data_IF_030473667272
#
_entry.id   IF_030473667272
#
_cell.length_a   1.000
_cell.length_b   1.000
_cell.length_c   1.000
_cell.angle_alpha   90.00
_cell.angle_beta   90.00
_cell.angle_gamma   90.00
#
_symmetry.space_group_name_H-M   'P 1'
#
loop_
_entity.id
_entity.type
_entity.pdbx_description
1 polymer ?
#
# COMPACT_ATOMS: atom_id res chain seq x y z
N UNK A 1 -9.12 -18.70 1.08
CA UNK A 1 -10.48 -18.01 1.02
C UNK A 1 -10.65 -16.22 1.89
N UNK A 2 -9.64 -15.74 2.33
CA UNK A 2 -9.79 -14.56 2.81
C UNK A 2 -9.15 -13.35 1.75
N UNK A 3 -8.58 -13.75 0.77
CA UNK A 3 -7.93 -12.54 -0.05
C UNK A 3 -9.13 -12.26 -1.27
N UNK A 4 -9.93 -13.17 -1.44
CA UNK A 4 -10.95 -12.94 -2.45
C UNK A 4 -12.06 -12.08 -2.00
N UNK A 5 -12.24 -12.25 -0.50
CA UNK A 5 -13.24 -11.49 -0.12
C UNK A 5 -12.60 -9.72 -0.16
N UNK A 6 -11.55 -9.47 -0.07
CA UNK A 6 -10.77 -8.45 0.20
C UNK A 6 -11.75 -7.04 -1.31
N UNK A 7 -11.75 -7.83 -2.50
CA UNK A 7 -12.61 -6.56 -3.32
C UNK A 7 -13.42 -6.03 -3.24
N UNK A 8 -14.42 -6.85 -2.93
CA UNK A 8 -15.83 -6.48 -2.09
C UNK A 8 -16.25 -5.67 -0.76
N UNK A 9 -15.39 -6.28 -0.25
CA UNK A 9 -14.82 -5.65 1.55
C UNK A 9 -14.61 -4.29 1.26
N UNK A 10 -13.70 -3.90 0.67
CA UNK A 10 -13.16 -2.74 0.16
C UNK A 10 -13.68 -1.53 -0.28
N UNK A 11 -14.79 -2.10 -1.22
CA UNK A 11 -15.89 -1.33 -2.23
C UNK A 11 -16.98 -1.53 -1.17
N UNK A 12 -17.21 -1.95 -0.15
CA UNK A 12 -18.25 -1.99 0.91
C UNK A 12 -17.60 -0.67 1.86
N UNK A 13 -16.48 -1.01 1.94
CA UNK A 13 -16.12 0.40 3.35
C UNK A 13 -16.43 1.91 2.35
N UNK A 14 -16.25 2.28 1.45
CA UNK A 14 -16.88 3.32 0.80
C UNK A 14 -17.97 3.66 0.85
N UNK A 15 -19.03 2.82 0.74
CA UNK A 15 -20.13 2.60 0.78
C UNK A 15 -20.76 3.08 2.14
N UNK A 16 -20.24 2.32 3.22
CA UNK A 16 -20.06 2.82 4.39
C UNK A 16 -20.13 3.84 5.10
N UNK A 17 -18.37 4.52 4.73
CA UNK A 17 -18.23 5.68 4.92
C UNK A 17 -18.67 7.01 4.55
N UNK A 18 -19.73 6.44 2.85
CA UNK A 18 -20.23 7.54 2.47
C UNK A 18 -22.11 7.59 3.28
N UNK A 19 -22.30 7.02 3.85
CA UNK A 19 -23.41 6.87 4.83
C UNK A 19 -23.18 7.26 6.09
N UNK A 20 -21.78 7.39 7.09
CA UNK A 20 -21.68 7.84 7.95
C UNK A 20 -21.94 9.20 8.14
N UNK A 21 -22.17 10.18 8.97
CA UNK A 21 -22.73 11.16 9.64
C UNK A 21 -21.13 12.06 9.69
N UNK A 22 -20.29 11.42 10.00
CA UNK A 22 -19.01 12.09 9.91
C UNK A 22 -18.14 12.52 9.05
N UNK A 23 -17.66 13.88 8.51
CA UNK A 23 -17.06 14.16 7.19
C UNK A 23 -15.60 13.49 6.89
N UNK A 24 -15.05 13.13 5.42
CA UNK A 24 -13.94 12.38 5.79
C UNK A 24 -13.41 13.57 5.38
N UNK A 25 -11.79 13.12 6.64
CA UNK A 25 -10.83 13.89 6.97
C UNK A 25 -9.74 13.89 6.43
N UNK A 26 -9.50 14.98 6.16
CA UNK A 26 -8.18 15.64 5.49
C UNK A 26 -7.11 16.75 6.11
N UNK A 27 -8.04 17.46 6.91
CA UNK A 27 -7.20 18.68 7.47
C UNK A 27 -6.16 18.24 8.53
N UNK A 28 -6.53 17.02 9.28
CA UNK A 28 -4.93 16.55 10.51
C UNK A 28 -4.18 15.88 9.76
N UNK A 29 -4.43 14.97 8.95
CA UNK A 29 -3.56 14.65 7.63
C UNK A 29 -2.62 15.63 7.07
N UNK A 30 -3.09 16.52 6.52
CA UNK A 30 -2.53 17.60 5.32
C UNK A 30 -2.14 18.77 6.66
N UNK A 31 -2.44 18.70 7.47
CA UNK A 31 -1.30 19.79 8.68
C UNK A 31 -0.49 19.11 9.22
N UNK A 32 -0.45 17.69 9.29
CA UNK A 32 0.59 16.80 9.54
C UNK A 32 1.68 16.59 8.63
N UNK A 33 1.33 17.22 7.50
CA UNK A 33 2.21 16.59 5.77
C UNK A 33 2.52 18.11 6.24
N UNK A 34 1.93 18.87 6.51
CA UNK A 34 2.45 20.62 6.14
C UNK A 34 3.43 20.75 7.26
N UNK A 35 3.61 20.20 8.42
CA UNK A 35 4.28 20.25 9.60
C UNK A 35 5.41 19.88 9.79
N UNK A 36 5.18 17.98 9.06
CA UNK A 36 6.31 18.00 8.71
C UNK A 36 7.82 18.11 7.93
N UNK A 37 7.26 18.39 6.59
CA UNK A 37 7.85 18.73 5.37
C UNK A 37 7.50 20.19 5.11
N UNK A 38 7.24 21.37 5.37
CA UNK A 38 6.93 22.60 5.12
C UNK A 38 5.53 22.90 4.18
N UNK A 39 5.29 21.41 3.46
CA UNK A 39 4.11 22.01 2.42
C UNK A 39 3.58 20.59 2.13
N UNK A 40 3.54 20.03 1.04
CA UNK A 40 2.06 19.32 0.65
C UNK A 40 3.30 18.30 -0.49
N UNK A 41 4.02 17.40 -0.39
CA UNK A 41 4.91 16.91 -0.76
C UNK A 41 4.13 16.15 -2.14
N UNK A 42 2.98 16.07 -2.07
CA UNK A 42 2.30 15.19 -2.89
C UNK A 42 1.73 16.29 -4.36
N UNK A 43 2.08 17.62 -4.01
CA UNK A 43 2.39 18.75 -4.82
C UNK A 43 3.50 19.24 -5.73
N UNK A 44 4.61 19.32 -4.55
CA UNK A 44 5.68 20.15 -4.95
C UNK A 44 6.71 18.93 -5.69
N UNK A 45 6.34 17.83 -5.56
CA UNK A 45 7.33 16.66 -6.29
C UNK A 45 7.14 16.35 -7.46
N UNK A 46 5.85 16.20 -7.89
CA UNK A 46 5.35 16.25 -9.51
C UNK A 46 5.73 17.75 -9.93
N UNK A 47 5.60 18.92 -9.36
CA UNK A 47 5.82 20.16 -9.89
C UNK A 47 7.24 20.47 -10.35
N UNK A 48 8.52 19.56 -9.22
CA UNK A 48 9.57 19.81 -9.04
C UNK A 48 10.46 18.60 -10.01
N UNK A 49 9.92 18.06 -10.28
CA UNK A 49 10.26 16.63 -11.55
C UNK A 49 9.48 16.42 -12.08
N UNK A 50 8.90 17.24 -13.48
CA UNK A 50 8.27 17.15 -14.37
C UNK A 50 8.68 16.48 -15.46
N UNK A 51 8.94 14.91 -15.07
CA UNK A 51 9.32 14.05 -16.40
C UNK A 51 8.69 12.58 -16.83
N UNK A 52 8.37 12.78 -18.11
CA UNK A 52 7.18 11.99 -17.95
C UNK A 52 7.88 10.33 -17.63
N UNK A 53 9.30 10.02 -18.02
CA UNK A 53 9.76 8.93 -17.47
C UNK A 53 9.57 8.67 -16.24
N UNK A 54 9.76 9.77 -15.18
CA UNK A 54 9.64 9.33 -14.08
C UNK A 54 7.89 8.64 -13.51
N UNK A 55 7.50 9.83 -14.10
CA UNK A 55 5.86 8.89 -14.27
C UNK A 55 5.33 8.24 -14.14
N UNK A 56 5.71 7.51 -15.52
CA UNK A 56 5.95 6.58 -16.16
C UNK A 56 6.15 5.20 -14.83
N UNK A 57 7.42 5.06 -14.71
CA UNK A 57 7.96 4.73 -13.76
C UNK A 57 7.42 4.22 -12.47
N UNK A 58 7.16 5.53 -11.86
CA UNK A 58 6.06 5.20 -10.65
C UNK A 58 5.13 4.83 -10.54
N UNK A 59 4.39 5.05 -11.69
CA UNK A 59 2.81 4.29 -11.80
C UNK A 59 3.09 2.85 -12.57
N UNK A 60 3.82 2.72 -12.76
CA UNK A 60 4.51 1.32 -13.15
C UNK A 60 5.01 0.81 -11.44
N UNK A 61 5.41 1.40 -11.38
CA UNK A 61 5.94 0.63 -9.56
C UNK A 61 4.27 1.00 -8.83
N UNK A 62 3.87 1.70 -8.90
CA UNK A 62 2.47 1.67 -7.97
C UNK A 62 1.38 0.50 -8.69
N UNK A 63 1.16 0.29 -9.82
CA UNK A 63 0.34 -1.04 -10.59
C UNK A 63 1.36 -2.06 -10.25
N UNK A 64 2.41 -2.21 -10.12
CA UNK A 64 3.36 -3.94 -9.74
C UNK A 64 2.75 -4.09 -8.47
N UNK A 65 1.94 -3.50 -7.39
CA UNK A 65 1.43 -3.57 -6.06
C UNK A 65 1.20 -4.92 -6.53
N UNK A 66 -0.03 -5.48 -7.03
CA UNK A 66 -0.86 -6.39 -7.04
C UNK A 66 -0.15 -7.62 -7.67
N UNK A 67 0.93 -7.71 -7.74
CA UNK A 67 2.07 -8.94 -8.41
C UNK A 67 2.91 -8.94 -7.05
N UNK A 68 3.63 -7.84 -6.45
CA UNK A 68 4.25 -8.32 -5.17
C UNK A 68 3.17 -8.90 -4.16
N UNK A 69 2.50 -8.61 -3.52
CA UNK A 69 1.17 -9.08 -3.24
C UNK A 69 1.25 -10.47 -2.71
N UNK A 70 1.41 -11.07 -3.96
CA UNK A 70 0.81 -12.76 -4.37
C UNK A 70 2.57 -13.15 -4.31
N UNK A 71 3.90 -12.60 -4.91
CA UNK A 71 4.90 -12.81 -5.40
C UNK A 71 5.76 -13.75 -3.53
N UNK A 72 5.49 -12.98 -2.60
CA UNK A 72 6.14 -13.96 -1.67
C UNK A 72 5.14 -15.52 -1.44
N UNK A 73 3.83 -15.16 -1.11
CA UNK A 73 3.38 -16.59 -0.63
C UNK A 73 3.16 -17.54 -2.15
N UNK A 74 3.30 -17.16 -3.40
CA UNK A 74 3.39 -17.93 -4.57
C UNK A 74 4.91 -18.92 -4.47
N UNK A 75 5.61 -17.92 -4.12
CA UNK A 75 7.39 -18.44 -4.19
C UNK A 75 7.41 -20.14 -2.89
N UNK A 76 7.15 -19.58 -2.26
CA UNK A 76 6.85 -20.28 -0.29
C UNK A 76 6.34 -21.51 -0.97
N UNK A 77 4.75 -21.42 -1.51
CA UNK A 77 3.83 -22.52 -1.69
C UNK A 77 4.73 -23.55 -2.95
N UNK A 78 5.36 -22.73 -3.77
CA UNK A 78 6.47 -23.30 -5.24
C UNK A 78 7.53 -24.19 -4.55
N UNK A 79 7.74 -23.63 -3.17
CA UNK A 79 9.09 -24.09 -2.35
C UNK A 79 8.36 -25.45 -1.24
N UNK A 80 7.27 -25.53 -1.43
CA UNK A 80 6.78 -26.66 -0.48
C UNK A 80 6.48 -26.34 0.70
N UNK A 81 7.39 -24.65 1.13
CA UNK A 81 6.82 -23.93 2.17
C UNK A 81 5.27 -23.50 3.11
N UNK A 82 4.49 -24.65 3.05
CA UNK A 82 3.17 -24.32 2.85
C UNK A 82 2.84 -23.72 4.51
N UNK A 83 3.35 -23.78 5.24
CA UNK A 83 3.50 -23.29 6.79
C UNK A 83 3.95 -21.57 6.51
N UNK A 84 4.61 -21.11 6.21
CA UNK A 84 5.18 -19.83 5.55
C UNK A 84 4.37 -18.84 4.59
N UNK A 85 3.92 -19.97 3.52
CA UNK A 85 2.69 -18.83 3.09
C UNK A 85 2.07 -18.77 3.57
N UNK A 86 1.00 -19.51 4.55
CA UNK A 86 0.08 -19.50 5.39
C UNK A 86 0.44 -18.32 5.89
N UNK A 87 1.21 -18.09 6.53
CA UNK A 87 1.57 -16.80 7.04
C UNK A 87 1.96 -15.52 6.73
N UNK A 88 2.41 -15.60 5.38
CA UNK A 88 2.42 -14.24 4.67
C UNK A 88 1.40 -13.61 4.56
N UNK A 89 -0.13 -15.16 4.06
CA UNK A 89 -1.26 -14.68 3.53
C UNK A 89 -2.12 -14.40 4.50
N UNK A 90 -1.33 -14.68 6.31
CA UNK A 90 -2.49 -14.54 7.62
C UNK A 90 -1.99 -13.02 7.64
N UNK A 91 -0.84 -12.89 7.84
CA UNK A 91 -0.23 -10.94 8.09
C UNK A 91 -0.64 -10.43 6.94
N UNK A 92 -0.19 -10.58 5.68
CA UNK A 92 -0.96 -9.70 4.33
C UNK A 92 -2.27 -8.95 4.81
N UNK A 93 -3.24 -10.22 5.42
CA UNK A 93 -4.68 -10.03 5.46
C UNK A 93 -4.56 -9.36 6.72
N UNK A 94 -4.37 -10.07 7.63
CA UNK A 94 -4.39 -9.19 9.04
C UNK A 94 -4.05 -7.26 9.10
N UNK A 95 -3.06 -7.35 8.39
CA UNK A 95 -2.60 -5.93 7.98
C UNK A 95 -3.94 -4.85 7.48
N UNK A 96 -4.48 -5.73 6.36
CA UNK A 96 -5.39 -5.52 5.24
C UNK A 96 -6.47 -5.18 6.32
N UNK A 97 -6.67 -5.88 7.25
CA UNK A 97 -7.75 -5.09 8.25
C UNK A 97 -7.81 -4.18 9.20
N UNK A 98 -6.62 -4.21 9.65
CA UNK A 98 -6.10 -2.57 10.46
C UNK A 98 -6.21 -1.62 9.49
N UNK A 99 -5.86 -1.52 8.12
CA UNK A 99 -6.55 -1.06 7.08
C UNK A 99 -7.97 -0.18 6.94
N UNK A 100 -8.46 -1.23 6.89
CA UNK A 100 -9.65 -1.12 6.79
C UNK A 100 -10.77 -0.77 8.53
N UNK A 101 -10.06 -1.15 9.46
CA UNK A 101 -10.70 -0.35 10.62
C UNK A 101 -9.96 1.33 10.42
N UNK A 102 -8.94 1.62 10.24
CA UNK A 102 -8.49 2.54 10.19
C UNK A 102 -9.84 3.86 9.07
N UNK A 103 -9.68 2.86 7.90
CA UNK A 103 -10.88 3.90 6.61
C UNK A 103 -11.99 3.92 7.00
N UNK A 104 -12.73 2.96 8.12
CA UNK A 104 -13.85 3.11 8.76
C UNK A 104 -14.11 4.14 9.23
N UNK A 105 -13.16 4.21 10.36
CA UNK A 105 -12.92 4.94 11.99
C UNK A 105 -12.67 6.36 11.40
N UNK A 106 -11.32 6.13 11.00
CA UNK A 106 -10.84 7.34 10.36
C UNK A 106 -10.73 7.61 8.70
N UNK A 107 -12.11 8.36 8.40
CA UNK A 107 -11.89 7.82 6.96
C UNK A 107 -10.98 9.02 6.37
N UNK A 108 -10.61 9.31 5.21
CA UNK A 108 -9.26 10.32 5.13
C UNK A 108 -8.72 10.28 3.52
N UNK A 109 -9.27 11.90 2.81
CA UNK A 109 -9.60 11.23 1.66
C UNK A 109 -7.94 11.82 1.09
N UNK A 110 -7.40 11.29 0.21
CA UNK A 110 -6.24 11.45 -0.67
C UNK A 110 -6.16 12.17 -1.38
N UNK A 111 -4.79 13.22 -1.76
CA UNK A 111 -4.63 14.32 -2.53
C UNK A 111 -5.09 13.86 -4.04
N UNK A 112 -5.07 12.93 -4.62
CA UNK A 112 -6.06 12.87 -5.97
C UNK A 112 -7.57 13.01 -5.85
N UNK A 113 -8.13 13.19 -4.68
CA UNK A 113 -9.67 13.30 -5.09
C UNK A 113 -9.58 15.44 -4.23
N UNK A 114 -8.68 15.37 -3.70
CA UNK A 114 -8.58 17.25 -3.11
C UNK A 114 -8.31 18.33 -4.15
N UNK A 115 -7.07 17.78 -4.70
CA UNK A 115 -6.08 18.90 -5.87
C UNK A 115 -6.16 18.03 -7.68
N UNK A 116 -6.24 19.32 -8.45
CA UNK A 116 -6.21 18.78 -9.50
C UNK A 116 -5.21 17.62 -10.56
N UNK A 117 -5.68 16.81 -11.21
CA UNK A 117 -5.05 15.82 -11.66
C UNK A 117 -3.53 16.25 -11.97
N UNK A 118 -2.58 15.36 -12.30
CA UNK A 118 -1.21 15.76 -13.36
C UNK A 118 -1.99 16.09 -14.62
N UNK A 119 -0.90 17.07 -14.64
CA UNK A 119 -1.20 17.53 -16.51
C UNK A 119 -0.03 17.07 -17.22
N UNK A 120 -0.16 17.08 -18.65
CA UNK A 120 0.77 17.06 -19.99
C UNK A 120 1.74 17.89 -19.26
N UNK A 121 3.24 16.53 -19.32
CA UNK A 121 3.53 15.81 -19.89
C UNK A 121 2.95 14.78 -18.92
N UNK A 122 2.94 14.80 -17.82
CA UNK A 122 3.13 13.32 -16.61
C UNK A 122 1.81 12.47 -16.68
N UNK A 123 1.21 13.29 -17.44
CA UNK A 123 -0.19 12.42 -18.06
C UNK A 123 -0.63 11.71 -19.42
N UNK A 124 0.84 11.54 -19.97
CA UNK A 124 0.64 11.24 -21.15
C UNK A 124 1.01 9.81 -21.63
N UNK A 125 1.25 9.46 -20.24
CA UNK A 125 2.33 7.96 -20.34
C UNK A 125 0.74 6.88 -20.39
N UNK A 126 1.47 5.05 -20.89
CA UNK A 126 0.55 4.29 -20.57
C UNK A 126 0.18 3.82 -19.30
N UNK A 127 1.04 3.79 -18.29
CA UNK A 127 0.81 3.02 -17.13
C UNK A 127 -0.02 4.46 -16.23
N UNK A 128 0.21 6.02 -16.75
CA UNK A 128 -0.62 6.81 -15.89
C UNK A 128 -2.01 6.36 -16.41
N UNK A 129 -2.02 6.15 -17.58
CA UNK A 129 -3.78 5.81 -18.40
C UNK A 129 -4.56 4.81 -17.34
N UNK A 130 -3.05 3.62 -17.39
CA UNK A 130 -3.91 2.50 -16.95
C UNK A 130 -3.86 2.46 -15.35
N UNK A 131 -3.34 3.06 -14.74
CA UNK A 131 -3.59 3.45 -13.19
C UNK A 131 -4.86 3.95 -12.59
N UNK A 132 -4.90 4.72 -13.87
CA UNK A 132 -6.18 5.66 -13.44
C UNK A 132 -7.40 5.31 -14.23
N UNK A 133 -7.19 4.45 -15.22
CA UNK A 133 -8.71 3.40 -15.45
C UNK A 133 -9.02 2.22 -14.40
N UNK A 134 -8.16 1.66 -13.95
CA UNK A 134 -8.16 0.95 -12.85
C UNK A 134 -8.77 1.64 -11.07
N UNK A 135 -8.16 2.49 -11.02
CA UNK A 135 -8.11 3.24 -10.13
C UNK A 135 -9.60 4.12 -10.16
N UNK A 136 -10.28 4.67 -10.99
CA UNK A 136 -11.77 5.27 -11.58
C UNK A 136 -12.49 4.53 -11.41
N UNK A 137 -12.47 3.36 -11.08
CA UNK A 137 -13.84 2.14 -11.18
C UNK A 137 -13.70 1.38 -9.55
N UNK A 138 -12.14 1.85 -9.16
CA UNK A 138 -11.88 0.75 -7.91
C UNK A 138 -11.37 1.66 -6.66
N UNK A 139 -11.19 2.90 -7.20
CA UNK A 139 -10.94 3.95 -5.94
C UNK A 139 -12.17 4.09 -4.76
N UNK A 140 -11.12 4.21 -3.54
CA UNK A 140 -12.85 4.75 -2.39
C UNK A 140 -11.89 5.98 -1.69
N UNK A 141 -13.16 6.89 -1.73
CA UNK A 141 -12.79 8.09 -1.30
C UNK A 141 -12.91 7.70 0.15
N UNK A 142 -11.86 8.28 1.29
CA UNK A 142 -11.87 8.38 2.53
C UNK A 142 -11.15 7.22 2.98
N UNK A 143 -10.23 6.01 2.25
CA UNK A 143 -9.51 4.98 2.44
C UNK A 143 -7.99 5.43 2.11
N UNK A 144 -7.32 6.88 2.28
CA UNK A 144 -5.89 6.92 2.38
C UNK A 144 -5.02 6.55 3.59
N UNK A 145 -5.72 6.93 4.51
CA UNK A 145 -4.62 7.04 6.01
C UNK A 145 -4.97 5.60 6.20
N UNK A 146 -3.89 4.36 7.08
CA UNK A 146 -2.76 4.66 6.64
C UNK A 146 -2.69 3.90 5.02
N UNK A 147 -1.20 4.43 4.30
CA UNK A 147 -1.61 3.41 3.01
C UNK A 147 -1.31 2.09 3.25
N UNK A 148 -2.67 1.52 2.32
CA UNK A 148 -2.45 -0.16 2.43
C UNK A 148 -1.84 -0.89 1.42
N UNK A 149 -1.46 0.42 0.08
CA UNK A 149 -0.20 -0.47 -0.86
C UNK A 149 1.27 -0.18 -0.13
N UNK A 150 1.81 0.45 1.02
CA UNK A 150 2.57 0.93 1.77
C UNK A 150 3.02 0.12 2.74
N UNK A 151 1.90 -0.55 3.57
CA UNK A 151 1.80 -1.23 4.28
C UNK A 151 1.83 -2.89 3.80
N UNK A 152 1.45 -3.47 2.86
CA UNK A 152 1.19 -4.94 2.46
C UNK A 152 2.29 -5.24 1.62
N UNK A 153 2.65 -4.17 0.41
CA UNK A 153 3.80 -4.57 0.11
C UNK A 153 4.99 -4.35 1.08
N UNK A 154 5.10 -3.20 2.08
CA UNK A 154 6.54 -3.89 3.09
C UNK A 154 6.46 -5.15 4.03
N UNK A 155 5.20 -5.64 3.95
CA UNK A 155 4.93 -7.15 4.73
C UNK A 155 5.59 -7.87 3.45
N UNK A 156 4.73 -7.82 2.27
CA UNK A 156 5.33 -9.06 1.16
C UNK A 156 7.02 -9.18 1.02
N UNK A 157 7.35 -8.16 1.03
CA UNK A 157 8.95 -7.40 0.53
C UNK A 157 9.89 -8.06 2.13
N UNK A 158 9.48 -7.97 3.40
CA UNK A 158 10.05 -8.59 4.34
C UNK A 158 9.58 -10.24 4.37
N UNK A 159 9.00 -10.89 3.82
CA UNK A 159 8.20 -12.35 3.51
C UNK A 159 9.77 -13.00 2.38
N UNK A 160 9.44 -12.39 1.33
CA UNK A 160 10.19 -12.40 -0.28
C UNK A 160 11.64 -12.58 0.65
N UNK A 161 12.04 -11.30 1.02
CA UNK A 161 13.49 -11.37 1.95
C UNK A 161 13.99 -12.41 2.80
N UNK A 162 13.53 -12.92 3.39
CA UNK A 162 13.14 -14.36 4.26
C UNK A 162 13.25 -15.69 3.45
N UNK A 163 12.25 -15.15 2.63
CA UNK A 163 12.22 -16.52 1.58
C UNK A 163 13.32 -16.84 0.65
N UNK A 164 13.80 -15.77 0.25
CA UNK A 164 14.96 -15.64 -0.74
C UNK A 164 15.74 -14.40 -1.19
N UNK A 165 17.07 -14.35 -1.16
CA UNK A 165 17.46 -12.95 -1.36
C UNK A 165 17.32 -12.35 -2.96
N UNK A 166 17.06 -13.13 -3.99
CA UNK A 166 16.88 -12.80 -4.83
C UNK A 166 15.31 -12.20 -4.92
N UNK A 167 14.63 -13.02 -4.57
CA UNK A 167 12.96 -12.85 -4.66
C UNK A 167 12.97 -11.51 -3.39
N UNK A 168 13.56 -11.28 -2.28
CA UNK A 168 13.61 -10.19 -1.74
C UNK A 168 14.01 -9.16 -2.70
N UNK A 169 15.10 -9.13 -2.80
CA UNK A 169 15.43 -7.70 -3.84
C UNK A 169 14.11 -7.59 -5.21
N UNK A 170 14.29 -8.39 -5.75
CA UNK A 170 13.15 -8.26 -7.10
C UNK A 170 11.51 -7.99 -5.95
N UNK A 171 11.50 -7.90 -5.08
CA UNK A 171 10.28 -7.25 -4.24
C UNK A 171 10.58 -5.82 -3.57
N UNK A 172 11.36 -5.55 -2.96
CA UNK A 172 11.64 -4.44 -2.05
C UNK A 172 12.13 -3.64 -2.78
N UNK A 173 12.71 -3.78 -4.15
CA UNK A 173 13.03 -2.58 -4.55
C UNK A 173 11.91 -2.04 -5.71
N UNK A 174 10.50 -2.52 -5.85
CA UNK A 174 9.32 -2.36 -6.61
C UNK A 174 8.82 -1.33 -5.05
N UNK A 175 8.79 -2.38 -4.29
CA UNK A 175 8.31 -1.58 -2.77
C UNK A 175 8.49 -0.72 -2.22
N UNK A 176 9.78 -0.40 -2.48
CA UNK A 176 10.79 1.49 -2.11
C UNK A 176 9.80 2.15 -3.11
N UNK A 177 9.42 1.45 -4.39
CA UNK A 177 9.22 2.53 -5.25
C UNK A 177 7.90 2.80 -5.60
N UNK A 178 7.19 1.72 -4.48
CA UNK A 178 5.78 2.29 -4.39
C UNK A 178 5.48 3.34 -3.18
N UNK A 179 6.54 3.57 -2.54
CA UNK A 179 6.41 4.25 -1.27
C UNK A 179 6.34 6.04 -1.81
N UNK A 180 7.20 6.02 -2.96
CA UNK A 180 7.52 7.19 -3.56
C UNK A 180 6.15 7.83 -4.82
N UNK A 181 5.95 6.59 -5.11
CA UNK A 181 4.72 6.76 -5.72
C UNK A 181 3.37 6.68 -5.57
N UNK A 182 2.99 6.29 -4.34
CA UNK A 182 1.83 6.81 -3.33
C UNK A 182 1.61 8.36 -3.33
N UNK A 183 2.76 9.44 -2.63
CA UNK A 183 2.71 10.63 -2.60
C UNK A 183 2.81 11.53 -4.23
N UNK A 184 4.06 10.74 -5.06
CA UNK A 184 4.08 11.43 -6.32
C UNK A 184 2.79 11.50 -7.22
N UNK A 185 2.12 10.17 -7.16
CA UNK A 185 1.18 9.93 -8.29
C UNK A 185 -0.53 10.57 -7.25
N UNK A 186 0.00 11.44 -6.48
CA UNK A 186 -1.42 12.24 -5.36
C UNK A 186 -2.25 11.16 -5.09
N UNK A 187 -1.85 9.75 -4.92
CA UNK A 187 -2.67 8.63 -4.03
C UNK A 187 -2.43 8.78 -2.91
N UNK A 188 -1.54 9.11 -2.29
CA UNK A 188 -1.67 9.21 -0.76
C UNK A 188 -1.05 11.08 -0.45
N UNK A 189 -0.88 11.34 0.89
CA UNK A 189 -0.55 12.03 1.81
C UNK A 189 1.23 11.21 1.63
N UNK A 190 1.81 11.91 2.39
CA UNK A 190 3.40 11.17 2.57
C UNK A 190 3.22 10.73 4.19
N UNK A 191 2.44 11.38 5.23
CA UNK A 191 1.92 10.89 6.43
C UNK A 191 1.48 9.70 5.77
N UNK A 192 0.59 9.51 5.23
CA UNK A 192 -0.24 7.72 5.00
C UNK A 192 0.96 6.88 4.84
N UNK A 193 1.76 7.18 4.01
CA UNK A 193 3.13 6.48 3.48
C UNK A 193 3.53 5.53 4.72
N UNK A 194 4.21 6.79 5.70
CA UNK A 194 4.62 6.76 6.98
C UNK A 194 4.24 6.18 7.19
N UNK A 195 2.63 6.13 8.04
CA UNK A 195 2.02 5.43 8.72
C UNK A 195 1.95 3.91 8.19
N UNK A 196 1.73 3.45 6.76
CA UNK A 196 2.22 2.45 6.21
C UNK A 196 3.13 1.68 6.38
N UNK A 197 4.38 2.53 6.58
CA UNK A 197 5.63 1.61 6.55
C UNK A 197 5.74 1.09 8.37
N UNK A 198 4.99 1.67 8.91
CA UNK A 198 5.15 1.60 10.54
C UNK A 198 4.43 0.56 10.82
N UNK A 199 3.02 0.43 9.94
CA UNK A 199 2.22 -0.64 10.62
C UNK A 199 2.75 -2.36 9.53
N UNK A 200 3.52 -1.67 8.59
CA UNK A 200 4.26 -3.05 7.94
C UNK A 200 5.46 -3.40 9.17
N UNK A 201 6.32 -2.66 9.30
CA UNK A 201 7.05 -3.28 10.50
C UNK A 201 6.85 -3.67 11.47
N UNK A 202 5.81 -3.57 12.67
CA UNK A 202 4.78 -3.54 13.36
C UNK A 202 3.68 -5.14 13.04
N UNK A 203 3.40 -5.18 12.02
CA UNK A 203 2.81 -6.40 11.74
C UNK A 203 4.35 -7.41 11.65
N UNK A 204 5.29 -7.06 10.88
CA UNK A 204 6.79 -8.20 10.95
C UNK A 204 7.02 -8.36 11.85
N UNK A 205 7.15 -7.29 13.47
CA UNK A 205 7.49 -7.63 14.50
C UNK A 205 6.95 -8.88 15.31
N UNK A 206 5.38 -8.49 14.81
CA UNK A 206 4.13 -9.56 15.94
C UNK A 206 4.41 -10.91 15.45
N UNK A 207 5.20 -11.19 13.80
CA UNK A 207 5.27 -12.39 13.09
C UNK A 207 6.29 -12.95 13.26
N UNK A 208 7.35 -12.44 13.70
CA UNK A 208 8.84 -12.69 13.97
C UNK A 208 8.79 -13.67 15.21
N UNK A 209 8.38 -13.78 16.35
CA UNK A 209 8.20 -14.95 17.61
C UNK A 209 7.53 -15.93 16.74
N UNK A 210 6.64 -15.97 15.81
CA UNK A 210 5.74 -17.02 15.74
C UNK A 210 6.59 -18.15 14.84
N UNK A 211 7.35 -17.72 14.32
CA UNK A 211 8.11 -18.70 13.53
C UNK A 211 9.30 -19.78 14.59
N UNK A 212 10.01 -18.35 15.58
CA UNK A 212 10.88 -19.35 16.52
C UNK A 212 10.24 -20.26 17.49
N UNK A 213 8.92 -20.34 18.02
CA UNK A 213 8.17 -20.86 18.55
C UNK A 213 8.01 -22.12 17.69
N UNK A 214 7.79 -22.13 16.72
CA UNK A 214 7.46 -23.73 15.69
C UNK A 214 8.51 -24.63 15.34
N UNK A 215 9.87 -24.20 15.24
CA UNK A 215 11.11 -24.73 15.74
C UNK A 215 11.67 -25.53 16.89
N UNK A 216 11.04 -24.67 17.75
CA UNK A 216 11.40 -25.22 19.30
C UNK A 216 10.62 -26.51 19.68
N UNK A 217 9.97 -26.74 18.65
CA UNK A 217 8.84 -28.09 18.95
C UNK A 217 9.69 -29.35 18.61
N UNK A 218 10.08 -30.59 19.17
CA UNK A 218 10.80 -31.34 18.73
C UNK A 218 10.09 -32.45 17.88
N UNK A 219 10.16 -32.83 17.15
CA UNK A 219 8.89 -33.87 16.15
C UNK A 219 9.14 -35.12 17.24
N UNK A 220 7.99 -35.13 17.98
CA UNK A 220 8.05 -36.30 19.17
C UNK A 220 6.99 -37.82 17.69
#
# INVERSE_FOLDING_TARGET
MPVVLFGPLYGATGRITAGLPWRVLHGPVEAADLALFGGQPSMYLAERFSWLALSEALHLAYFSYYLLLMAAPIHLLASRRDAEARYAVLAGSATMFVCMAFYIWLPVSSPYYLYPPLSPPLSDGVFYRLVHAVSGRGGVDGAAFPSSHVALSGVSAAFAWRSSRRLGLAVVVPALGIVFATVYCRFHFAVDSIAGLALAVAACGVYRPLDMRRDARPTA
#
